data_IF_992052495891
#
_entry.id   IF_992052495891
#
_cell.length_a   1.000
_cell.length_b   1.000
_cell.length_c   1.000
_cell.angle_alpha   90.00
_cell.angle_beta   90.00
_cell.angle_gamma   90.00
#
_symmetry.space_group_name_H-M   'P 1'
#
loop_
_entity.id
_entity.type
_entity.pdbx_description
1 polymer ?
#
# COMPACT_ATOMS: atom_id res chain seq x y z
N UNK A 1 -30.02 -17.71 8.39
CA UNK A 1 -29.98 -16.58 8.87
C UNK A 1 -30.51 -15.16 8.26
N UNK A 2 -31.41 -14.96 8.82
CA UNK A 2 -32.13 -13.99 8.01
C UNK A 2 -32.02 -12.83 8.43
N UNK A 3 -31.39 -11.96 6.85
CA UNK A 3 -31.15 -10.73 6.91
C UNK A 3 -31.96 -9.93 6.90
N UNK A 4 -32.32 -9.28 7.92
CA UNK A 4 -33.39 -7.85 7.97
C UNK A 4 -33.29 -7.41 6.65
N UNK A 5 -34.22 -7.17 6.24
CA UNK A 5 -34.49 -6.31 5.25
C UNK A 5 -35.00 -5.14 5.56
N UNK A 6 -33.89 -3.81 5.88
CA UNK A 6 -33.95 -2.75 6.35
C UNK A 6 -34.71 -1.60 5.40
N UNK A 7 -35.37 -1.16 6.51
CA UNK A 7 -37.02 -0.25 5.95
C UNK A 7 -36.54 0.94 4.88
N UNK A 8 -37.12 1.10 4.02
CA UNK A 8 -36.46 2.69 3.36
C UNK A 8 -36.41 3.64 4.27
N UNK A 9 -37.03 4.27 5.34
CA UNK A 9 -36.95 4.91 6.19
C UNK A 9 -35.38 4.92 7.11
N UNK A 10 -34.68 3.67 7.37
CA UNK A 10 -33.61 3.34 7.87
C UNK A 10 -32.47 3.21 7.29
N UNK A 11 -32.55 3.30 5.72
CA UNK A 11 -31.61 3.46 4.36
C UNK A 11 -31.12 5.39 4.23
N UNK A 12 -32.26 5.71 4.16
CA UNK A 12 -32.62 7.34 4.22
C UNK A 12 -31.76 8.17 6.09
N UNK A 13 -32.05 7.52 6.97
CA UNK A 13 -31.48 7.71 8.00
C UNK A 13 -29.97 7.49 8.00
N UNK A 14 -29.55 6.01 7.96
CA UNK A 14 -27.97 5.67 7.67
C UNK A 14 -27.51 6.93 6.13
N UNK A 15 -28.42 7.12 5.43
CA UNK A 15 -27.49 8.19 4.17
C UNK A 15 -26.89 9.41 4.81
N UNK A 16 -28.07 9.94 5.72
CA UNK A 16 -28.26 11.57 5.94
C UNK A 16 -27.38 11.38 7.17
N UNK A 17 -26.81 10.45 8.08
CA UNK A 17 -25.86 10.17 8.95
C UNK A 17 -24.29 9.86 8.66
N UNK A 18 -24.12 9.70 7.34
CA UNK A 18 -23.48 9.34 6.75
C UNK A 18 -22.10 8.42 6.55
N UNK A 19 -23.33 7.46 7.10
CA UNK A 19 -22.87 5.75 7.58
C UNK A 19 -22.93 5.06 6.27
N UNK A 20 -23.59 5.09 5.01
CA UNK A 20 -23.40 4.88 3.59
C UNK A 20 -22.01 5.23 3.33
N UNK A 21 -21.44 4.09 2.78
CA UNK A 21 -20.02 4.28 2.06
C UNK A 21 -20.04 4.03 0.85
N UNK A 22 -19.06 4.45 -0.47
CA UNK A 22 -18.41 3.81 -1.34
C UNK A 22 -19.90 3.41 -2.78
N UNK A 23 -20.07 2.45 -3.40
CA UNK A 23 -20.86 2.26 -4.30
C UNK A 23 -22.75 2.57 -3.59
N UNK A 24 -22.65 2.11 -2.30
CA UNK A 24 -23.94 1.90 -1.56
C UNK A 24 -23.90 3.20 -1.59
N UNK A 25 -23.30 4.80 -1.52
CA UNK A 25 -23.45 6.23 -1.28
C UNK A 25 -24.30 6.92 -2.86
N UNK A 26 -23.42 6.34 -3.52
CA UNK A 26 -23.23 6.58 -5.24
C UNK A 26 -24.96 5.69 -5.54
N UNK A 27 -25.34 4.66 -5.52
CA UNK A 27 -26.25 4.37 -5.39
C UNK A 27 -27.82 4.85 -4.86
N UNK A 28 -27.44 5.42 -3.66
CA UNK A 28 -28.47 6.16 -2.97
C UNK A 28 -28.82 7.57 -3.41
N UNK A 29 -27.26 8.52 -3.81
CA UNK A 29 -27.64 9.36 -4.32
C UNK A 29 -28.03 9.36 -5.68
N UNK A 30 -27.80 8.34 -6.77
CA UNK A 30 -28.47 8.32 -7.87
C UNK A 30 -30.03 8.27 -7.72
N UNK A 31 -30.76 7.38 -6.38
CA UNK A 31 -31.93 6.97 -6.34
C UNK A 31 -32.69 8.26 -6.03
N UNK A 32 -32.51 9.29 -5.28
CA UNK A 32 -32.61 10.54 -4.67
C UNK A 32 -32.70 11.56 -5.96
N UNK A 33 -31.94 11.40 -7.37
CA UNK A 33 -32.65 11.98 -8.27
C UNK A 33 -34.00 12.02 -9.16
N UNK A 34 -34.14 10.48 -8.80
CA UNK A 34 -35.41 9.65 -9.48
C UNK A 34 -36.90 9.57 -8.64
N UNK A 35 -36.56 9.60 -7.50
CA UNK A 35 -37.26 9.35 -6.59
C UNK A 35 -37.70 10.15 -5.28
N UNK A 36 -38.69 10.99 -5.80
CA UNK A 36 -39.08 12.43 -4.68
C UNK A 36 -39.34 11.78 -3.01
N UNK A 37 -39.90 11.08 -3.31
CA UNK A 37 -40.60 10.46 -1.56
C UNK A 37 -39.18 9.96 -0.99
N UNK A 38 -37.86 9.06 -1.59
CA UNK A 38 -36.85 8.87 -0.95
C UNK A 38 -36.47 10.10 -0.31
N UNK A 39 -35.94 11.52 -1.50
CA UNK A 39 -35.64 12.53 -1.64
C UNK A 39 -36.09 12.86 -0.17
N UNK A 40 -37.16 13.18 0.00
CA UNK A 40 -38.22 14.10 1.15
C UNK A 40 -37.79 13.54 2.71
N UNK A 41 -37.71 12.22 2.89
CA UNK A 41 -37.58 11.32 3.60
C UNK A 41 -35.48 11.80 4.16
N UNK A 42 -34.70 11.80 2.99
CA UNK A 42 -33.34 11.72 3.63
C UNK A 42 -33.40 13.74 4.44
N UNK A 43 -34.23 14.93 3.45
CA UNK A 43 -34.02 15.67 3.66
C UNK A 43 -34.80 16.08 5.03
N UNK A 44 -35.37 15.23 5.67
CA UNK A 44 -36.18 15.27 6.74
C UNK A 44 -35.43 14.58 7.67
N UNK A 45 -34.58 13.78 7.45
CA UNK A 45 -33.73 13.58 8.50
C UNK A 45 -32.68 13.99 8.52
N UNK A 46 -32.08 14.71 7.87
CA UNK A 46 -30.88 16.31 7.54
C UNK A 46 -31.60 17.36 8.44
N UNK A 47 -32.86 17.68 8.36
CA UNK A 47 -33.18 18.99 9.30
C UNK A 47 -33.71 18.32 10.72
N UNK A 48 -33.56 17.51 11.01
CA UNK A 48 -34.02 16.70 12.01
C UNK A 48 -32.46 16.56 12.82
N UNK A 49 -31.25 16.24 12.27
CA UNK A 49 -29.68 16.09 12.26
C UNK A 49 -29.26 17.73 13.03
N UNK A 50 -29.76 18.46 12.24
CA UNK A 50 -29.37 20.48 11.95
C UNK A 50 -30.01 20.81 13.54
N UNK A 51 -31.30 20.15 13.42
CA UNK A 51 -32.00 20.44 14.66
C UNK A 51 -31.46 19.83 16.60
N UNK A 52 -31.09 18.88 16.34
CA UNK A 52 -29.95 18.55 17.62
C UNK A 52 -28.67 19.09 17.80
N UNK A 53 -28.52 19.74 16.48
CA UNK A 53 -26.85 20.12 15.94
C UNK A 53 -27.10 21.73 17.28
N UNK A 54 -28.13 22.17 16.29
CA UNK A 54 -28.59 23.84 16.82
C UNK A 54 -28.57 23.62 18.83
N UNK A 55 -28.73 22.55 19.31
CA UNK A 55 -29.69 22.68 20.66
C UNK A 55 -27.78 22.32 21.42
N UNK A 56 -27.29 21.54 20.50
CA UNK A 56 -25.61 21.68 21.59
C UNK A 56 -25.50 23.19 21.60
N UNK A 57 -24.38 23.59 23.10
CA UNK A 57 -24.48 24.65 23.67
C UNK A 57 -23.21 25.12 22.45
N UNK A 58 -23.39 26.09 21.63
CA UNK A 58 -22.36 26.29 20.36
C UNK A 58 -21.30 27.65 20.82
N UNK A 59 -21.82 27.54 22.41
CA UNK A 59 -20.48 29.08 22.52
C UNK A 59 -18.98 28.36 22.34
N UNK A 60 -18.43 27.45 22.34
CA UNK A 60 -17.43 26.76 21.81
C UNK A 60 -17.24 26.27 20.59
N UNK A 61 -17.88 26.92 19.93
CA UNK A 61 -17.38 26.45 18.21
C UNK A 61 -16.46 27.16 17.75
N UNK A 62 -14.87 26.39 19.03
CA UNK A 62 -13.47 26.68 18.54
C UNK A 62 -13.20 26.65 16.67
N UNK A 63 -13.15 28.15 16.20
CA UNK A 63 -12.76 27.35 14.88
C UNK A 63 -11.73 26.90 14.42
N UNK A 64 -11.67 25.71 13.61
CA UNK A 64 -10.44 24.88 13.42
C UNK A 64 -8.86 25.72 13.21
N UNK A 65 -8.10 25.37 13.80
CA UNK A 65 -6.77 25.58 13.92
C UNK A 65 -6.40 26.25 12.85
N UNK A 66 -6.11 27.24 12.42
CA UNK A 66 -5.35 28.28 11.04
C UNK A 66 -4.25 27.62 10.38
N UNK A 67 -4.66 26.94 9.45
CA UNK A 67 -3.99 26.34 8.46
C UNK A 67 -4.15 25.03 8.28
N UNK A 68 -5.37 24.34 9.25
CA UNK A 68 -5.76 22.98 9.09
C UNK A 68 -6.26 22.62 7.94
N UNK A 69 -7.31 23.49 7.43
CA UNK A 69 -7.91 23.11 6.16
C UNK A 69 -6.43 22.63 4.72
N UNK A 70 -5.58 23.47 4.89
CA UNK A 70 -4.28 22.97 3.89
C UNK A 70 -3.61 22.08 4.81
N UNK A 71 -3.64 21.77 6.14
CA UNK A 71 -2.81 20.27 6.27
C UNK A 71 -4.24 19.14 5.52
N UNK A 72 -4.84 19.24 5.64
CA UNK A 72 -6.04 18.43 5.26
C UNK A 72 -5.65 18.42 3.33
N UNK A 73 -5.80 19.42 2.83
CA UNK A 73 -5.55 19.73 1.37
C UNK A 73 -4.32 18.68 1.30
N UNK A 74 -3.41 18.94 1.73
CA UNK A 74 -1.86 18.18 1.84
C UNK A 74 -1.99 16.88 2.12
N UNK A 75 -2.90 16.45 3.16
CA UNK A 75 -2.93 14.82 3.01
C UNK A 75 -4.23 13.86 1.93
N UNK A 76 -4.57 14.79 1.54
CA UNK A 76 -5.71 14.21 0.50
C UNK A 76 -4.85 14.51 -0.84
N UNK A 77 -4.05 15.55 -1.16
CA UNK A 77 -3.22 15.13 -2.22
C UNK A 77 -1.82 14.18 -1.93
N UNK A 78 -1.71 13.92 -0.85
CA UNK A 78 -0.76 13.03 -0.58
C UNK A 78 -0.94 11.56 -0.35
N UNK A 79 -2.01 11.41 -0.27
CA UNK A 79 -3.05 10.18 -0.05
C UNK A 79 -3.12 9.56 -1.43
N UNK A 80 -2.72 10.79 -2.74
CA UNK A 80 -3.14 10.33 -3.43
C UNK A 80 -4.52 9.86 -4.17
N UNK A 81 -4.95 9.54 -5.24
CA UNK A 81 -6.08 8.60 -5.50
C UNK A 81 -5.69 7.26 -5.57
N UNK A 82 -6.36 6.39 -4.26
CA UNK A 82 -5.76 5.21 -4.22
C UNK A 82 -7.22 4.75 -5.03
N UNK A 83 -6.83 3.37 -5.57
CA UNK A 83 -8.34 2.75 -6.11
C UNK A 83 -8.81 1.46 -4.93
N UNK A 84 -9.66 1.64 -5.00
CA UNK A 84 -10.16 0.24 -3.79
C UNK A 84 -9.81 -1.27 -4.07
N UNK A 85 -9.04 -1.26 -2.61
CA UNK A 85 -8.46 -2.59 -2.44
C UNK A 85 -7.45 -3.02 -3.65
N UNK A 86 -6.52 -1.32 -3.67
CA UNK A 86 -5.00 -1.28 -3.88
C UNK A 86 -4.24 -0.76 -3.06
N UNK A 87 -2.68 -1.24 -2.58
CA UNK A 87 -2.31 -0.56 -2.10
C UNK A 87 -1.32 0.45 -3.19
N UNK A 88 -0.59 1.74 -2.95
CA UNK A 88 0.68 2.28 -3.39
C UNK A 88 1.66 2.59 -2.72
N UNK A 89 2.49 2.27 -3.16
CA UNK A 89 3.53 3.29 -2.15
C UNK A 89 4.67 4.39 -3.02
N UNK A 90 4.61 5.38 -2.82
CA UNK A 90 5.25 6.47 -3.00
C UNK A 90 6.55 6.42 -3.50
N UNK A 91 7.12 6.86 -4.35
CA UNK A 91 8.85 6.98 -4.01
C UNK A 91 9.20 7.94 -2.96
N UNK A 92 8.42 9.19 -2.88
CA UNK A 92 8.92 9.84 -1.98
C UNK A 92 8.54 9.68 -0.29
N UNK A 93 7.75 8.68 -0.39
CA UNK A 93 8.00 8.21 0.91
C UNK A 93 8.74 6.75 1.09
N UNK A 94 10.28 6.79 0.59
CA UNK A 94 10.82 5.66 0.28
C UNK A 94 11.91 5.44 1.70
N UNK A 95 11.51 4.74 2.14
CA UNK A 95 12.73 4.13 3.25
C UNK A 95 13.35 3.69 3.42
N UNK A 96 15.28 3.44 2.88
CA UNK A 96 16.04 2.71 2.59
C UNK A 96 16.89 2.49 3.85
N UNK A 97 16.50 1.04 4.37
CA UNK A 97 17.82 0.67 5.40
C UNK A 97 19.49 0.12 4.55
N UNK A 98 19.82 0.52 5.37
CA UNK A 98 21.05 -0.20 5.40
C UNK A 98 21.13 -2.00 5.93
N UNK A 99 21.51 -2.78 4.93
CA UNK A 99 21.39 -4.16 5.29
C UNK A 99 23.02 -4.89 5.38
N UNK A 100 23.78 -4.05 4.73
CA UNK A 100 25.54 -4.28 4.23
C UNK A 100 25.90 -3.93 4.10
N UNK A 101 27.34 -3.58 4.03
CA UNK A 101 28.82 -2.57 3.37
C UNK A 101 28.02 -2.42 2.57
N UNK A 102 27.62 -1.27 1.75
CA UNK A 102 27.48 -0.30 0.86
C UNK A 102 26.23 -1.14 -0.30
N UNK A 103 25.16 -1.65 0.68
CA UNK A 103 24.00 -2.16 0.25
C UNK A 103 22.80 -1.51 1.04
N UNK A 104 21.68 -0.60 0.26
CA UNK A 104 20.40 -0.44 0.95
C UNK A 104 19.31 -1.19 0.56
N UNK A 105 18.46 -1.67 1.48
CA UNK A 105 16.99 -2.10 1.09
C UNK A 105 15.82 -1.23 1.23
N UNK A 106 14.73 -1.46 0.24
CA UNK A 106 13.73 -0.84 0.36
C UNK A 106 12.65 -1.96 0.21
N UNK A 107 11.86 -2.49 1.40
CA UNK A 107 10.98 -3.20 1.28
C UNK A 107 9.33 -2.36 -0.07
N UNK A 108 8.87 -3.08 -0.99
CA UNK A 108 7.92 -2.67 -1.62
C UNK A 108 6.55 -3.39 -1.03
N UNK A 109 6.96 -4.89 -0.92
CA UNK A 109 6.05 -5.47 -0.36
C UNK A 109 6.07 -6.78 0.47
N UNK A 110 5.34 -7.11 1.34
CA UNK A 110 5.47 -8.80 1.87
C UNK A 110 3.82 -9.25 2.20
N UNK A 111 4.55 -10.43 1.44
CA UNK A 111 3.18 -11.41 1.06
C UNK A 111 4.00 -12.77 2.09
N UNK A 112 3.21 -12.18 3.85
CA UNK A 112 3.35 -13.61 5.00
C UNK A 112 2.73 -14.76 4.43
N UNK A 113 1.75 -14.84 3.69
CA UNK A 113 0.75 -16.21 3.50
C UNK A 113 1.84 -17.02 2.42
N UNK A 114 2.56 -16.66 1.49
CA UNK A 114 3.80 -17.25 0.50
C UNK A 114 5.51 -17.12 1.05
N UNK A 115 5.42 -16.73 2.38
CA UNK A 115 6.98 -16.18 2.46
C UNK A 115 7.92 -15.59 1.55
N UNK A 116 7.29 -14.43 1.01
CA UNK A 116 7.72 -13.63 0.41
C UNK A 116 7.56 -12.45 0.27
N UNK A 117 8.97 -11.96 -0.18
CA UNK A 117 8.97 -10.33 0.05
C UNK A 117 9.63 -9.78 -1.12
N UNK A 118 9.20 -8.60 -1.32
CA UNK A 118 10.11 -7.96 -2.37
C UNK A 118 10.26 -6.45 -2.55
N UNK A 119 11.61 -6.37 -2.47
CA UNK A 119 12.29 -5.32 -2.35
C UNK A 119 13.08 -4.52 -3.73
N UNK A 120 13.55 -3.42 -3.30
CA UNK A 120 14.79 -2.88 -4.05
C UNK A 120 16.19 -3.08 -3.43
N UNK A 121 17.02 -3.26 -3.64
CA UNK A 121 18.17 -2.97 -3.76
C UNK A 121 18.98 -2.46 -4.33
N UNK A 122 19.64 -1.49 -3.25
CA UNK A 122 20.58 -0.42 -4.16
C UNK A 122 22.59 -0.75 -3.75
N UNK A 123 23.14 -0.55 -4.68
CA UNK A 123 24.09 -1.08 -4.23
C UNK A 123 25.44 -0.34 -5.03
N UNK A 124 26.00 0.35 -4.15
CA UNK A 124 27.73 1.38 -4.55
C UNK A 124 28.52 0.45 -5.11
N UNK A 125 28.98 1.14 -6.37
CA UNK A 125 30.51 0.09 -7.03
C UNK A 125 31.00 -0.19 -6.32
N UNK A 126 31.26 -1.96 -7.18
CA UNK A 126 31.97 -2.61 -5.95
C UNK A 126 31.71 -3.30 -4.82
N UNK A 127 30.41 -3.30 -4.17
CA UNK A 127 29.53 -4.23 -3.34
C UNK A 127 28.98 -5.18 -3.32
N UNK A 128 29.12 -6.44 -3.00
CA UNK A 128 29.48 -7.89 -2.73
C UNK A 128 27.93 -8.25 -1.92
N UNK A 129 27.20 -9.35 -2.72
CA UNK A 129 26.14 -9.89 -1.69
C UNK A 129 26.66 -11.38 -1.72
N UNK A 130 26.40 -11.82 -0.13
CA UNK A 130 26.99 -13.36 0.10
C UNK A 130 26.31 -13.92 -0.50
N UNK A 131 27.18 -14.98 -0.82
CA UNK A 131 26.57 -16.52 -1.34
C UNK A 131 25.04 -17.40 -0.38
N UNK A 132 24.18 -18.09 -1.12
CA UNK A 132 22.88 -17.87 -0.49
C UNK A 132 22.02 -19.68 -0.94
N UNK A 133 21.65 -20.31 -0.51
CA UNK A 133 20.49 -20.81 -1.01
C UNK A 133 19.31 -20.64 -0.82
N UNK A 134 18.31 -21.05 -1.59
CA UNK A 134 17.03 -20.67 -1.80
C UNK A 134 16.04 -21.42 -1.34
N UNK A 135 14.89 -20.98 -0.91
CA UNK A 135 13.87 -22.19 0.00
C UNK A 135 12.48 -21.66 -0.73
N UNK A 136 12.62 -21.03 -1.54
CA UNK A 136 11.43 -20.76 -2.17
C UNK A 136 12.32 -20.38 -3.68
N UNK A 137 11.44 -19.67 -5.26
CA UNK A 137 12.25 -19.19 -6.04
C UNK A 137 12.26 -18.08 -6.08
N UNK A 138 13.38 -17.29 -6.58
CA UNK A 138 14.10 -16.03 -6.20
C UNK A 138 13.91 -15.27 -7.76
N UNK A 139 13.15 -14.04 -7.75
CA UNK A 139 13.14 -13.45 -9.27
C UNK A 139 14.01 -12.01 -8.69
N UNK A 140 15.29 -12.20 -9.77
CA UNK A 140 15.83 -10.47 -10.19
C UNK A 140 15.58 -9.60 -11.16
N UNK A 141 15.51 -8.63 -11.36
CA UNK A 141 15.21 -7.60 -12.21
C UNK A 141 16.36 -6.83 -12.17
N UNK A 142 17.16 -6.36 -13.03
CA UNK A 142 18.04 -5.42 -13.19
C UNK A 142 17.71 -4.18 -13.49
N UNK A 143 17.49 -2.91 -12.82
CA UNK A 143 16.85 -1.98 -12.74
C UNK A 143 18.23 -0.99 -13.57
N UNK A 144 18.80 -1.02 -13.02
CA UNK A 144 20.40 0.03 -13.20
C UNK A 144 21.40 -0.63 -13.01
N UNK A 145 22.90 -0.21 -13.96
CA UNK A 145 23.89 -0.43 -13.33
C UNK A 145 23.63 -2.08 -13.85
N UNK A 146 24.93 -3.23 -13.01
CA UNK A 146 25.67 -4.79 -13.85
C UNK A 146 25.17 -5.06 -12.36
N UNK A 147 25.02 -6.34 -12.79
CA UNK A 147 24.77 -7.61 -11.57
C UNK A 147 25.03 -8.68 -11.87
N UNK A 148 26.40 -9.34 -11.37
CA UNK A 148 27.07 -10.86 -11.69
C UNK A 148 27.40 -11.75 -11.00
N UNK A 149 26.60 -12.79 -10.60
CA UNK A 149 26.71 -13.79 -10.03
C UNK A 149 26.99 -15.32 -10.71
N UNK A 150 27.89 -15.45 -10.15
CA UNK A 150 28.24 -17.32 -10.66
C UNK A 150 29.26 -17.24 -12.11
N UNK A 151 29.89 -16.01 -12.65
CA UNK A 151 30.10 -15.94 -14.14
C UNK A 151 28.78 -15.26 -15.02
N UNK A 152 27.44 -15.43 -14.32
CA UNK A 152 26.65 -14.86 -15.40
C UNK A 152 26.91 -13.46 -15.23
N UNK A 153 26.84 -12.51 -16.40
CA UNK A 153 26.76 -10.99 -16.28
C UNK A 153 25.43 -10.57 -16.81
N UNK A 154 24.81 -9.93 -15.64
CA UNK A 154 23.61 -8.93 -15.78
C UNK A 154 23.54 -8.01 -16.29
N UNK A 155 22.52 -6.95 -16.78
CA UNK A 155 22.56 -5.33 -16.96
C UNK A 155 21.17 -4.99 -17.11
N UNK A 156 20.88 -3.90 -16.81
CA UNK A 156 19.77 -3.26 -17.19
C UNK A 156 18.79 -3.46 -18.14
N UNK A 157 17.41 -4.69 -17.61
CA UNK A 157 16.52 -4.89 -18.02
C UNK A 157 16.32 -6.46 -18.30
N UNK A 158 17.52 -6.93 -17.94
CA UNK A 158 17.75 -8.37 -17.68
C UNK A 158 16.94 -8.99 -16.22
N UNK A 159 16.45 -10.38 -16.46
CA UNK A 159 15.59 -10.77 -15.18
C UNK A 159 16.09 -12.27 -15.61
N UNK A 160 16.74 -12.32 -14.18
CA UNK A 160 16.89 -13.49 -13.81
C UNK A 160 16.08 -14.72 -12.17
N UNK A 161 15.90 -15.83 -12.81
CA UNK A 161 14.95 -16.93 -12.20
C UNK A 161 16.14 -17.83 -11.48
N UNK A 162 16.08 -17.94 -10.13
CA UNK A 162 16.65 -18.95 -9.38
C UNK A 162 16.10 -19.69 -8.95
N UNK A 163 16.34 -21.40 -9.30
CA UNK A 163 14.79 -21.95 -8.54
C UNK A 163 15.19 -22.43 -6.77
N UNK A 164 14.28 -23.31 -6.32
CA UNK A 164 14.70 -23.86 -5.05
C UNK A 164 15.76 -24.83 -4.41
N UNK A 165 16.47 -25.09 -5.70
CA UNK A 165 17.84 -26.22 -6.13
C UNK A 165 18.80 -25.57 -6.45
N UNK A 166 18.86 -23.88 -6.82
CA UNK A 166 20.37 -23.25 -6.83
C UNK A 166 20.60 -22.63 -5.78
N UNK A 167 22.12 -22.44 -5.90
CA UNK A 167 22.71 -22.50 -4.88
C UNK A 167 23.40 -20.76 -5.83
N UNK A 168 23.44 -20.06 -5.29
CA UNK A 168 24.37 -18.53 -5.56
C UNK A 168 25.28 -18.39 -5.00
N UNK A 169 26.48 -18.10 -6.25
CA UNK A 169 27.53 -17.95 -5.76
C UNK A 169 27.46 -16.11 -5.45
N UNK A 170 28.78 -15.92 -4.65
CA UNK A 170 28.84 -14.57 -4.29
C UNK A 170 28.31 -13.28 -5.67
N UNK A 171 27.75 -12.78 -5.33
CA UNK A 171 26.76 -11.96 -6.15
C UNK A 171 28.00 -10.70 -6.07
N UNK A 172 28.07 -10.05 -6.94
CA UNK A 172 28.83 -8.25 -7.45
C UNK A 172 28.42 -7.62 -8.27
N UNK A 173 28.17 -6.16 -7.87
CA UNK A 173 28.52 -5.21 -9.05
C UNK A 173 29.86 -4.69 -9.52
N UNK A 174 30.10 -4.25 -10.43
CA UNK A 174 31.28 -3.08 -10.90
C UNK A 174 30.78 -1.65 -10.88
N UNK A 175 29.92 -1.13 -11.32
CA UNK A 175 29.91 0.18 -11.36
C UNK A 175 28.27 0.47 -10.79
N UNK A 176 27.97 -0.88 -9.96
CA UNK A 176 26.86 -0.25 -8.68
C UNK A 176 25.45 -0.63 -9.24
N UNK A 177 24.07 -0.79 -8.84
CA UNK A 177 23.19 -1.40 -9.09
C UNK A 177 22.01 -1.03 -8.27
N UNK A 178 20.77 -1.17 -9.08
CA UNK A 178 19.80 -1.18 -8.70
C UNK A 178 19.46 -2.60 -9.08
N UNK A 179 18.19 -3.31 -8.03
CA UNK A 179 17.85 -4.52 -8.89
C UNK A 179 16.59 -4.91 -7.82
N UNK A 180 15.71 -5.05 -8.66
CA UNK A 180 14.63 -5.61 -7.99
C UNK A 180 14.54 -6.74 -7.48
N UNK A 181 14.37 -7.49 -6.35
CA UNK A 181 14.20 -8.88 -6.17
C UNK A 181 13.37 -9.12 -5.27
N UNK A 182 12.55 -10.53 -6.00
CA UNK A 182 11.53 -11.68 -4.87
C UNK A 182 12.34 -12.35 -4.24
N UNK A 183 12.15 -12.66 -3.04
CA UNK A 183 12.72 -13.63 -2.35
C UNK A 183 11.94 -14.50 -0.84
N UNK A 184 12.52 -15.01 -0.31
CA UNK A 184 12.15 -15.09 0.79
C UNK A 184 12.18 -14.61 1.94
N UNK A 185 11.05 -14.13 2.85
CA UNK A 185 10.42 -13.24 4.11
C UNK A 185 11.96 -13.87 4.99
N UNK A 186 11.75 -15.15 5.15
CA UNK A 186 12.35 -15.47 5.98
C UNK A 186 13.40 -16.72 5.50
N UNK A 187 14.17 -16.49 4.71
CA UNK A 187 15.32 -17.32 4.58
C UNK A 187 15.73 -18.34 5.77
N UNK A 188 15.80 -19.71 4.88
CA UNK A 188 16.43 -20.59 6.12
C UNK A 188 18.31 -20.28 6.20
N UNK A 189 18.49 -20.37 7.31
CA UNK A 189 19.82 -19.65 7.34
C UNK A 189 20.42 -21.12 7.17
N UNK A 190 21.84 -21.51 6.02
CA UNK A 190 22.53 -22.78 6.35
C UNK A 190 23.23 -22.68 7.68
N UNK A 191 22.46 -23.41 7.97
CA UNK A 191 23.27 -24.19 9.58
C UNK A 191 24.55 -24.48 9.17
N UNK A 192 26.20 -24.31 9.25
CA UNK A 192 27.15 -24.69 9.05
C UNK A 192 27.12 -26.04 9.36
N UNK A 193 27.38 -26.94 7.98
CA UNK A 193 27.84 -28.33 8.36
C UNK A 193 28.81 -28.29 9.02
N UNK A 194 28.81 -28.69 10.53
CA UNK A 194 30.12 -29.39 11.08
C UNK A 194 30.91 -30.67 10.44
#
# INVERSE_FOLDING_TARGET
MSESVKTENALAAEFALGLTRGQARNDMAARMKADDALRTQIEDWEQRLAALDATGDSDDASLPPTGQFEKILARIDAAGLQLPGTRTQRSDDAQWKDVGPGIKSRVLHVDRANNRISVLLRMVPGATYEAHAHDIEEETLVIEGDWNIGGLHLKAGDYHVASTSAHHSVGRTVSGCLIHLVTSLSPKSESPCL
#
